data_IF_807284540618
#
_entry.id   IF_807284540618
#
_cell.length_a   1.000
_cell.length_b   1.000
_cell.length_c   1.000
_cell.angle_alpha   90.00
_cell.angle_beta   90.00
_cell.angle_gamma   90.00
#
_symmetry.space_group_name_H-M   'P 1'
#
loop_
_entity.id
_entity.type
_entity.pdbx_description
1 polymer ?
#
# COMPACT_ATOMS: atom_id res chain seq x y z
N UNK A 1 -19.17 34.73 -8.64
CA UNK A 1 -18.75 33.59 -8.16
C UNK A 1 -17.53 33.15 -8.55
N UNK A 2 -16.34 33.40 -7.51
CA UNK A 2 -14.88 33.39 -8.10
C UNK A 2 -14.19 32.06 -7.23
N UNK A 3 -14.48 31.03 -8.77
CA UNK A 3 -13.92 29.93 -7.98
C UNK A 3 -12.17 30.11 -7.49
N UNK A 4 -12.07 29.45 -6.65
CA UNK A 4 -10.78 29.99 -6.11
C UNK A 4 -9.85 29.44 -7.13
N UNK A 5 -8.60 29.53 -7.38
CA UNK A 5 -7.49 29.06 -8.16
C UNK A 5 -6.83 27.93 -7.06
N UNK A 6 -7.14 27.94 -6.10
CA UNK A 6 -6.80 27.29 -4.53
C UNK A 6 -7.90 26.06 -4.59
N UNK A 7 -8.91 25.90 -4.93
CA UNK A 7 -9.93 24.55 -4.87
C UNK A 7 -8.66 23.23 -5.34
N UNK A 8 -8.97 22.48 -4.11
CA UNK A 8 -7.73 21.69 -3.60
C UNK A 8 -9.00 20.70 -3.87
N UNK A 9 -7.35 20.08 -5.27
CA UNK A 9 -8.45 18.97 -5.51
C UNK A 9 -8.07 16.91 -4.98
N UNK A 10 -8.06 17.65 -3.77
CA UNK A 10 -7.64 16.53 -2.47
C UNK A 10 -8.93 16.86 -1.38
N UNK A 11 -9.53 15.58 -1.32
CA UNK A 11 -10.16 15.52 0.24
C UNK A 11 -9.51 14.87 1.07
N UNK A 12 -8.82 16.01 1.47
CA UNK A 12 -7.62 15.97 2.84
C UNK A 12 -8.32 15.45 3.75
N UNK A 13 -9.52 15.79 3.99
CA UNK A 13 -10.05 15.75 5.24
C UNK A 13 -10.60 14.14 5.68
N UNK A 14 -10.94 13.27 4.39
CA UNK A 14 -10.77 11.82 4.16
C UNK A 14 -9.76 11.58 4.45
N UNK A 15 -8.55 11.75 3.36
CA UNK A 15 -7.11 11.11 4.07
C UNK A 15 -6.68 11.52 4.87
N UNK A 16 -6.89 12.40 5.93
CA UNK A 16 -6.66 12.79 7.37
C UNK A 16 -7.41 11.36 8.10
N UNK A 17 -8.79 11.23 7.85
CA UNK A 17 -9.32 10.34 8.56
C UNK A 17 -8.53 8.77 8.54
N UNK A 18 -8.33 8.73 7.13
CA UNK A 18 -7.81 7.39 6.75
C UNK A 18 -6.32 7.18 7.72
N UNK A 19 -5.62 7.88 8.14
CA UNK A 19 -4.58 7.65 8.46
C UNK A 19 -4.89 7.74 9.84
N UNK A 20 -5.80 8.41 11.05
CA UNK A 20 -6.12 8.34 11.81
C UNK A 20 -7.03 7.30 12.04
N UNK A 21 -7.64 6.51 11.36
CA UNK A 21 -8.23 5.08 11.52
C UNK A 21 -7.18 4.30 11.30
N UNK A 22 -5.91 4.07 10.38
CA UNK A 22 -4.77 3.26 10.47
C UNK A 22 -3.93 3.00 12.09
N UNK A 23 -3.92 4.66 12.38
CA UNK A 23 -3.30 4.60 14.02
C UNK A 23 -4.35 3.69 14.82
N UNK A 24 -5.52 4.32 14.91
CA UNK A 24 -6.47 3.39 15.64
C UNK A 24 -6.71 2.26 15.39
N UNK A 25 -6.41 1.55 14.41
CA UNK A 25 -6.19 0.09 13.99
C UNK A 25 -5.11 -0.88 14.65
N UNK A 26 -3.97 0.12 14.65
CA UNK A 26 -2.82 -0.45 14.92
C UNK A 26 -2.81 -0.12 16.91
N UNK A 27 -3.18 0.53 17.09
CA UNK A 27 -3.19 0.75 18.95
C UNK A 27 -3.91 -0.60 19.30
N UNK A 28 -4.89 -1.07 18.60
CA UNK A 28 -5.96 -1.95 18.73
C UNK A 28 -5.45 -3.58 18.52
N UNK A 29 -4.92 -3.81 17.72
CA UNK A 29 -4.41 -4.82 16.68
C UNK A 29 -2.31 -4.73 17.01
N UNK A 30 -2.04 -4.83 18.24
CA UNK A 30 -0.48 -4.68 18.64
C UNK A 30 0.92 -5.86 17.76
N UNK A 31 1.33 -5.79 17.98
CA UNK A 31 2.32 -7.06 17.28
C UNK A 31 1.94 -7.62 18.04
N UNK A 32 1.88 -9.49 18.26
CA UNK A 32 1.90 -10.43 18.86
C UNK A 32 3.10 -11.06 19.15
N UNK A 33 4.02 -10.95 18.22
CA UNK A 33 5.47 -11.55 18.64
C UNK A 33 6.16 -10.74 17.75
N UNK A 34 7.25 -10.48 18.58
CA UNK A 34 8.65 -9.40 18.02
C UNK A 34 9.38 -10.52 17.21
N UNK A 35 10.21 -10.42 15.94
CA UNK A 35 11.02 -11.21 15.72
C UNK A 35 12.52 -10.43 15.50
N UNK A 36 13.65 -11.21 15.64
CA UNK A 36 14.55 -10.27 15.50
C UNK A 36 15.08 -9.48 14.47
N UNK A 37 15.44 -9.16 14.09
CA UNK A 37 15.98 -7.73 13.06
C UNK A 37 17.40 -8.51 12.48
N UNK A 38 17.50 -9.18 10.92
CA UNK A 38 18.36 -9.49 10.43
C UNK A 38 19.67 -8.97 9.83
N UNK A 39 20.50 -9.46 10.58
CA UNK A 39 21.92 -8.40 10.25
C UNK A 39 21.79 -7.86 8.80
N UNK A 40 22.39 -6.92 8.40
CA UNK A 40 22.36 -6.18 7.28
C UNK A 40 23.45 -6.96 5.74
N UNK A 41 24.44 -7.26 6.35
CA UNK A 41 25.44 -8.06 5.81
C UNK A 41 25.32 -9.36 4.90
N UNK A 42 24.02 -10.22 6.13
CA UNK A 42 23.22 -11.56 5.32
C UNK A 42 22.55 -11.55 3.80
N UNK A 43 21.87 -10.01 4.11
CA UNK A 43 20.76 -9.78 3.08
C UNK A 43 21.39 -10.19 1.10
N UNK A 44 22.94 -10.18 1.08
CA UNK A 44 23.18 -9.96 -0.39
C UNK A 44 24.77 -10.96 -0.29
N UNK A 45 24.61 -12.26 -0.53
CA UNK A 45 25.87 -12.52 -1.33
C UNK A 45 25.43 -13.76 -2.13
N UNK A 46 24.84 -14.15 -3.41
CA UNK A 46 24.47 -15.15 -4.12
C UNK A 46 25.30 -15.23 -5.43
N UNK A 47 26.71 -15.89 -5.01
CA UNK A 47 27.29 -16.40 -6.44
C UNK A 47 27.24 -17.14 -7.12
N UNK A 48 25.50 -17.35 -7.71
CA UNK A 48 24.53 -17.86 -8.44
C UNK A 48 24.60 -17.66 -9.71
N UNK A 49 24.76 -17.92 -10.88
CA UNK A 49 24.73 -18.06 -12.39
C UNK A 49 23.42 -17.09 -12.47
N UNK A 50 23.11 -16.12 -13.25
CA UNK A 50 21.71 -15.64 -13.52
C UNK A 50 21.19 -16.42 -14.72
N UNK A 51 20.39 -17.46 -14.60
CA UNK A 51 20.10 -18.31 -15.80
C UNK A 51 18.93 -17.83 -16.15
N UNK A 52 18.10 -16.59 -15.49
CA UNK A 52 16.83 -15.94 -16.14
C UNK A 52 17.38 -14.09 -16.29
N UNK A 53 16.94 -13.44 -17.33
CA UNK A 53 16.78 -11.88 -17.00
C UNK A 53 15.50 -11.22 -17.70
N UNK A 54 14.82 -10.39 -16.73
CA UNK A 54 14.98 -10.91 -15.97
C UNK A 54 14.91 -11.98 -14.86
N UNK A 55 15.23 -11.73 -13.16
CA UNK A 55 15.00 -12.98 -12.49
C UNK A 55 13.68 -13.63 -12.70
N UNK A 56 13.50 -14.69 -12.01
CA UNK A 56 12.60 -15.17 -11.82
C UNK A 56 11.00 -14.50 -11.01
N UNK A 57 11.73 -14.58 -10.21
CA UNK A 57 11.00 -13.67 -9.05
C UNK A 57 10.74 -12.54 -9.82
N UNK A 58 11.39 -11.55 -10.34
CA UNK A 58 10.66 -10.47 -10.68
C UNK A 58 9.74 -10.73 -11.95
N UNK A 59 10.01 -12.19 -12.65
CA UNK A 59 8.92 -12.18 -13.50
C UNK A 59 7.58 -11.97 -12.94
N UNK A 60 7.59 -13.32 -12.03
CA UNK A 60 6.48 -13.48 -11.29
C UNK A 60 5.34 -12.06 -10.67
N UNK A 61 6.44 -11.61 -9.60
CA UNK A 61 5.96 -10.05 -9.76
C UNK A 61 5.30 -9.25 -10.56
N UNK A 62 5.82 -9.15 -11.98
CA UNK A 62 4.90 -8.40 -12.80
C UNK A 62 4.31 -9.00 -13.74
N UNK A 63 4.09 -10.46 -13.98
CA UNK A 63 2.41 -11.33 -13.68
C UNK A 63 1.34 -11.03 -12.85
N UNK A 64 1.74 -11.05 -11.36
CA UNK A 64 0.80 -10.59 -10.73
C UNK A 64 0.44 -8.96 -10.99
N UNK A 65 1.21 -8.07 -10.82
CA UNK A 65 1.21 -6.80 -11.63
C UNK A 65 -0.14 -6.41 -12.82
N UNK A 66 0.54 -7.15 -13.65
CA UNK A 66 0.23 -6.95 -15.07
C UNK A 66 -1.52 -7.30 -15.04
N UNK A 67 -1.84 -8.65 -14.17
CA UNK A 67 -3.23 -8.88 -13.97
C UNK A 67 -4.08 -8.09 -13.27
N UNK A 68 -3.20 -6.77 -11.86
CA UNK A 68 -4.00 -6.48 -11.11
C UNK A 68 -4.59 -5.19 -11.88
N UNK A 69 -3.61 -4.76 -12.47
CA UNK A 69 -3.69 -3.66 -13.92
C UNK A 69 -4.79 -3.74 -14.95
N UNK A 70 -4.91 -5.04 -15.28
CA UNK A 70 -6.25 -5.48 -15.97
C UNK A 70 -7.17 -5.08 -15.73
N UNK A 71 -7.40 -6.22 -14.09
CA UNK A 71 -8.24 -6.61 -14.16
C UNK A 71 -9.17 -4.70 -13.30
N UNK A 72 -8.21 -4.21 -13.04
CA UNK A 72 -9.20 -2.60 -13.09
C UNK A 72 -8.90 -1.81 -14.03
N UNK A 73 -8.21 -2.17 -14.92
CA UNK A 73 -8.83 -1.72 -16.37
C UNK A 73 -10.21 -2.05 -17.04
N UNK A 74 -10.30 -3.44 -16.86
CA UNK A 74 -11.49 -4.12 -17.21
C UNK A 74 -12.90 -3.84 -16.32
N UNK A 75 -12.90 -4.17 -15.20
CA UNK A 75 -13.50 -3.64 -14.63
C UNK A 75 -14.44 -2.34 -14.10
N UNK A 76 -12.98 -1.44 -13.61
CA UNK A 76 -13.54 -0.22 -13.02
C UNK A 76 -13.07 -0.26 -11.60
N UNK A 77 -13.35 -1.80 -10.79
CA UNK A 77 -14.02 -1.63 -9.76
C UNK A 77 -12.37 -1.93 -8.95
N UNK A 78 -12.62 -1.28 -7.50
CA UNK A 78 -11.33 -1.27 -6.66
C UNK A 78 -11.36 -2.38 -5.99
N UNK A 79 -10.45 -3.39 -5.79
CA UNK A 79 -9.74 -4.26 -5.36
C UNK A 79 -9.25 -3.25 -3.64
N UNK A 80 -10.29 -3.80 -2.80
CA UNK A 80 -9.58 -3.07 -1.46
C UNK A 80 -8.89 -3.75 -0.27
N UNK A 81 -8.30 -5.15 -0.54
CA UNK A 81 -7.84 -5.64 -0.03
C UNK A 81 -7.49 -7.06 -0.45
N UNK A 82 -5.84 -7.44 -0.14
CA UNK A 82 -5.08 -8.31 -0.72
C UNK A 82 -4.91 -9.12 0.58
N UNK A 83 -4.27 -10.48 -0.01
CA UNK A 83 -4.07 -11.41 0.87
C UNK A 83 -2.67 -11.88 0.37
N UNK A 84 -1.35 -11.98 0.99
CA UNK A 84 -0.48 -13.07 0.24
C UNK A 84 0.00 -14.03 0.89
N UNK A 85 0.13 -15.09 0.47
CA UNK A 85 0.23 -16.20 1.13
C UNK A 85 1.18 -17.04 0.95
N UNK A 86 2.37 -17.38 2.03
CA UNK A 86 3.67 -17.78 1.46
C UNK A 86 4.67 -16.43 1.02
N UNK A 87 4.24 -15.53 1.48
CA UNK A 87 4.58 -14.16 1.34
C UNK A 87 7.02 -14.18 1.35
N UNK A 88 7.18 -15.01 1.85
CA UNK A 88 8.46 -15.26 2.28
C UNK A 88 9.41 -13.91 3.11
N UNK A 89 9.92 -13.25 2.23
CA UNK A 89 11.20 -12.31 2.26
C UNK A 89 10.00 -10.72 1.56
N UNK A 90 8.58 -10.80 1.40
CA UNK A 90 7.94 -9.63 1.20
C UNK A 90 8.00 -9.10 -0.71
N UNK A 91 8.74 -10.41 -1.17
CA UNK A 91 9.20 -9.62 -2.75
C UNK A 91 7.96 -9.15 -3.53
N UNK A 92 6.81 -9.82 -2.83
CA UNK A 92 6.12 -9.13 -4.41
C UNK A 92 5.47 -7.59 -3.36
N UNK A 93 5.09 -7.65 -2.59
CA UNK A 93 4.40 -6.22 -1.20
C UNK A 93 5.33 -5.22 -1.95
N UNK A 94 6.83 -5.67 -1.71
CA UNK A 94 7.65 -4.11 -1.77
C UNK A 94 8.28 -3.92 -3.36
N UNK A 95 7.21 -4.80 -4.25
CA UNK A 95 7.26 -4.73 -6.09
C UNK A 95 6.14 -4.08 -6.21
N UNK A 96 4.96 -4.13 -5.38
CA UNK A 96 3.99 -3.62 -5.93
C UNK A 96 3.38 -2.09 -4.68
N UNK A 97 4.77 -1.86 -4.06
CA UNK A 97 4.87 -0.90 -3.35
C UNK A 97 4.40 0.70 -3.69
N UNK A 98 4.62 0.72 -5.32
CA UNK A 98 4.52 2.54 -5.84
C UNK A 98 3.17 2.28 -6.61
N UNK A 99 2.46 1.45 -6.61
CA UNK A 99 0.90 1.13 -7.23
C UNK A 99 -0.56 0.59 -6.67
N UNK A 100 0.11 0.39 -5.16
CA UNK A 100 -1.16 -0.50 -4.29
C UNK A 100 -1.95 -0.08 -4.35
N UNK A 101 -2.28 1.49 -3.89
CA UNK A 101 -2.97 2.43 -3.63
C UNK A 101 -3.95 2.92 -5.08
N UNK A 102 -2.94 3.41 -6.04
CA UNK A 102 -3.76 2.95 -7.41
C UNK A 102 -4.54 2.34 -8.11
N UNK A 103 -4.39 0.52 -6.85
CA UNK A 103 -4.99 -0.27 -7.42
C UNK A 103 -6.21 -0.45 -6.70
N UNK A 104 -6.28 0.79 -6.08
CA UNK A 104 -7.57 0.44 -4.86
C UNK A 104 -7.55 -0.28 -3.39
N UNK A 105 -6.66 -0.99 -3.17
CA UNK A 105 -6.22 -1.35 -2.22
C UNK A 105 -5.82 -0.63 -0.75
N UNK A 106 -6.28 -0.64 -0.02
CA UNK A 106 -6.18 0.03 1.29
C UNK A 106 -5.43 -1.21 2.37
N UNK A 107 -6.03 -2.19 2.25
CA UNK A 107 -4.65 -3.06 3.08
C UNK A 107 -4.14 -4.64 2.40
N UNK A 108 -3.07 -4.74 2.87
CA UNK A 108 -2.29 -6.01 2.07
C UNK A 108 -2.54 -6.90 3.59
N UNK A 109 -2.70 -8.37 3.42
CA UNK A 109 -2.35 -9.25 4.71
C UNK A 109 -1.62 -10.14 4.32
N UNK A 110 -0.28 -9.98 4.87
CA UNK A 110 0.68 -10.77 4.45
C UNK A 110 1.35 -12.29 5.54
N UNK A 111 1.16 -13.61 5.09
CA UNK A 111 1.13 -14.40 5.63
C UNK A 111 2.67 -15.37 5.11
N UNK A 112 3.43 -15.86 6.25
CA UNK A 112 3.83 -16.77 6.21
C UNK A 112 4.69 -17.57 7.50
N UNK A 113 4.94 -18.83 7.04
CA UNK A 113 5.38 -19.74 8.37
C UNK A 113 7.31 -19.83 8.79
N UNK A 114 7.25 -19.15 7.84
CA UNK A 114 9.08 -18.47 7.96
C UNK A 114 9.24 -17.66 8.48
N UNK A 115 9.98 -17.31 10.04
CA UNK A 115 10.02 -16.36 10.66
C UNK A 115 10.99 -15.39 10.32
N UNK A 116 12.41 -16.00 9.43
CA UNK A 116 13.34 -15.71 9.04
C UNK A 116 13.68 -14.82 7.60
N UNK A 117 12.54 -15.60 7.21
CA UNK A 117 12.16 -14.41 5.52
C UNK A 117 10.91 -13.44 5.95
N UNK A 118 10.31 -13.54 7.10
CA UNK A 118 9.26 -12.45 7.38
C UNK A 118 9.91 -11.17 8.06
N UNK A 119 11.03 -11.85 9.15
CA UNK A 119 12.30 -10.63 9.38
C UNK A 119 13.16 -9.89 7.98
N UNK A 120 13.63 -10.31 7.52
CA UNK A 120 14.21 -10.18 5.84
C UNK A 120 13.34 -9.23 5.50
N UNK A 121 12.29 -9.45 4.94
CA UNK A 121 11.21 -8.98 4.53
C UNK A 121 10.56 -7.46 4.92
N UNK A 122 10.33 -7.21 6.24
CA UNK A 122 10.50 -6.33 7.45
C UNK A 122 11.41 -5.48 6.89
N UNK A 123 12.69 -5.83 7.20
CA UNK A 123 13.86 -5.16 6.98
C UNK A 123 13.87 -4.63 5.19
N UNK A 124 13.40 -5.09 4.55
CA UNK A 124 13.43 -4.92 3.27
C UNK A 124 12.50 -3.87 2.87
N UNK A 125 11.46 -3.86 3.39
CA UNK A 125 10.15 -3.09 3.05
C UNK A 125 10.51 -2.05 3.40
N UNK A 126 11.10 -1.81 4.84
CA UNK A 126 11.27 -0.19 5.28
C UNK A 126 12.35 0.19 4.37
N UNK A 127 13.38 -0.40 4.06
CA UNK A 127 14.40 0.01 3.11
C UNK A 127 14.01 0.20 1.66
N UNK A 128 12.54 -0.22 1.05
CA UNK A 128 12.19 -0.51 0.02
C UNK A 128 11.18 1.47 -0.04
N UNK A 129 10.38 1.24 0.89
CA UNK A 129 9.78 2.19 1.13
C UNK A 129 10.40 3.68 1.70
N UNK A 130 11.88 3.49 2.25
CA UNK A 130 12.72 4.67 2.14
C UNK A 130 13.19 5.06 0.78
N UNK A 131 13.55 3.70 -0.19
CA UNK A 131 13.61 4.42 -1.38
C UNK A 131 13.40 5.32 -2.70
N UNK A 132 11.46 4.39 -2.03
CA UNK A 132 10.29 5.12 -2.87
C UNK A 132 9.14 6.07 -2.48
N UNK A 133 10.25 7.19 -1.47
CA UNK A 133 9.54 7.78 -0.24
C UNK A 133 8.61 8.89 -1.24
N UNK A 134 9.21 9.58 -2.01
CA UNK A 134 8.47 10.89 -2.71
C UNK A 134 8.11 10.04 -3.52
N UNK A 135 7.73 8.93 -4.31
CA UNK A 135 6.56 8.92 -4.98
C UNK A 135 5.60 8.02 -4.34
N UNK A 136 5.50 7.69 -3.36
CA UNK A 136 4.62 6.96 -2.30
C UNK A 136 3.96 8.36 -1.66
N UNK A 137 4.73 9.40 -1.46
CA UNK A 137 4.43 10.36 -0.60
C UNK A 137 3.37 11.57 -1.56
N UNK A 138 4.43 11.34 -2.74
CA UNK A 138 3.67 12.38 -3.79
C UNK A 138 2.49 12.25 -4.42
N UNK A 139 2.16 10.78 -4.01
CA UNK A 139 0.86 10.67 -4.93
C UNK A 139 -0.51 12.01 -4.34
N UNK A 140 -1.87 10.87 -4.96
CA UNK A 140 -3.03 11.76 -4.31
C UNK A 140 -4.09 10.63 -3.97
N UNK A 141 -3.00 9.33 -3.29
CA UNK A 141 -4.00 8.22 -2.96
C UNK A 141 -3.84 7.87 -1.36
N UNK A 142 -4.88 7.13 -0.96
CA UNK A 142 -5.31 6.99 0.51
C UNK A 142 -3.79 6.09 1.20
N UNK A 143 -3.42 5.92 1.92
CA UNK A 143 -2.67 5.54 2.55
C UNK A 143 -2.85 4.01 2.78
N UNK A 144 -1.61 2.36 2.41
CA UNK A 144 -2.04 1.42 2.48
C UNK A 144 -1.35 0.73 3.84
N UNK A 145 -2.36 -0.31 4.75
CA UNK A 145 -1.70 -0.99 5.41
C UNK A 145 -1.57 -2.56 5.30
N UNK A 146 -0.22 -2.60 5.65
CA UNK A 146 0.47 -4.54 5.31
C UNK A 146 0.82 -4.44 6.47
N UNK A 147 0.11 -5.37 6.75
CA UNK A 147 -0.34 -6.58 8.05
C UNK A 147 0.91 -7.51 7.95
N UNK A 148 1.57 -8.07 8.65
CA UNK A 148 2.65 -9.40 8.39
C UNK A 148 2.34 -10.14 9.47
N UNK A 149 1.89 -11.11 8.91
CA UNK A 149 1.75 -12.56 9.91
C UNK A 149 2.63 -13.64 9.99
N UNK A 150 2.61 -14.33 10.80
CA UNK A 150 3.19 -15.61 10.88
C UNK A 150 2.35 -16.86 11.46
N UNK A 151 2.24 -17.68 10.42
CA UNK A 151 1.80 -19.11 10.37
C UNK A 151 1.00 -19.81 9.71
N UNK A 152 0.80 -21.12 9.99
CA UNK A 152 0.79 -22.09 8.96
C UNK A 152 -0.50 -21.90 8.07
N UNK A 153 -0.38 -21.64 6.33
CA UNK A 153 -1.24 -21.60 5.71
C UNK A 153 -1.63 -23.05 5.82
N UNK A 154 -2.96 -24.26 6.03
CA UNK A 154 -3.46 -24.85 6.48
C UNK A 154 -3.84 -25.25 5.16
N UNK A 155 -3.75 -26.36 4.36
CA UNK A 155 -3.95 -27.13 2.63
C UNK A 155 -4.94 -28.27 4.13
N UNK A 156 -5.95 -28.43 2.68
CA UNK A 156 -6.90 -29.39 3.69
C UNK A 156 -6.90 -30.71 3.89
N UNK A 157 -5.55 -31.10 4.51
CA UNK A 157 -5.66 -32.70 4.46
C UNK A 157 -6.21 -33.16 5.95
N UNK A 158 -6.62 -32.26 6.72
CA UNK A 158 -6.70 -32.37 7.75
C UNK A 158 -8.01 -32.37 8.59
N UNK A 159 -9.23 -32.30 7.46
CA UNK A 159 -10.24 -32.19 8.11
C UNK A 159 -11.48 -33.22 7.45
N UNK A 160 -10.80 -33.93 7.53
CA UNK A 160 -11.04 -35.77 7.31
C UNK A 160 -12.07 -35.84 8.35
N UNK A 161 -13.69 -35.83 7.72
CA UNK A 161 -15.08 -36.24 8.37
C UNK A 161 -16.33 -35.27 7.87
N UNK A 162 -16.41 -33.88 6.95
CA UNK A 162 -17.37 -33.14 7.13
C UNK A 162 -17.43 -32.18 5.83
N UNK A 163 -16.27 -31.70 4.97
CA UNK A 163 -16.52 -30.37 4.18
C UNK A 163 -15.61 -30.88 2.98
N UNK A 164 -16.05 -32.10 2.15
CA UNK A 164 -15.14 -32.46 1.16
C UNK A 164 -15.41 -30.98 -0.30
N UNK A 165 -16.17 -30.07 -0.18
CA UNK A 165 -16.65 -29.57 -1.69
C UNK A 165 -16.42 -27.99 -1.95
N UNK A 166 -15.49 -27.43 -0.73
CA UNK A 166 -15.19 -26.10 -0.71
C UNK A 166 -13.81 -25.42 -0.37
N UNK A 167 -12.84 -26.11 -1.51
CA UNK A 167 -11.72 -25.64 -0.73
C UNK A 167 -11.01 -24.63 -1.58
N UNK A 168 -11.36 -23.41 -1.89
CA UNK A 168 -10.40 -22.21 -1.72
C UNK A 168 -10.86 -20.95 -1.17
N UNK A 169 -12.51 -21.14 -0.98
CA UNK A 169 -12.74 -19.67 -0.27
C UNK A 169 -12.99 -19.53 1.39
N UNK A 170 -12.22 -20.95 2.11
CA UNK A 170 -12.70 -21.24 3.39
C UNK A 170 -11.23 -21.02 4.31
N UNK A 171 -10.44 -20.80 3.64
CA UNK A 171 -9.24 -20.15 4.06
C UNK A 171 -9.43 -18.83 4.65
N UNK A 172 -9.23 -18.22 3.68
CA UNK A 172 -10.54 -16.30 3.74
C UNK A 172 -11.55 -16.19 4.50
N UNK A 173 -12.71 -17.38 5.28
CA UNK A 173 -13.81 -17.49 5.74
C UNK A 173 -13.77 -17.77 7.55
N UNK A 174 -12.10 -19.13 7.79
CA UNK A 174 -11.87 -18.87 8.81
C UNK A 174 -11.14 -18.42 10.12
N UNK A 175 -10.30 -17.27 9.36
CA UNK A 175 -9.69 -15.96 9.73
C UNK A 175 -10.30 -14.92 9.57
N UNK A 176 -10.87 -14.28 10.80
CA UNK A 176 -11.05 -12.93 10.79
C UNK A 176 -10.33 -11.88 9.70
N UNK A 177 -9.67 -11.78 10.28
CA UNK A 177 -8.24 -11.41 9.86
C UNK A 177 -8.07 -11.38 7.93
N UNK A 178 -8.88 -12.07 7.28
CA UNK A 178 -8.63 -12.96 5.93
C UNK A 178 -9.81 -12.49 5.59
N UNK A 179 -10.87 -11.94 6.16
CA UNK A 179 -12.32 -12.03 5.88
C UNK A 179 -12.57 -10.54 4.79
N UNK A 180 -13.07 -10.29 3.96
CA UNK A 180 -13.29 -9.57 3.22
C UNK A 180 -12.33 -9.29 2.08
N UNK A 181 -11.16 -10.19 1.87
CA UNK A 181 -10.37 -10.02 0.63
C UNK A 181 -10.71 -10.47 -0.64
N UNK A 182 -10.29 -9.80 -1.52
CA UNK A 182 -10.91 -9.70 -2.76
C UNK A 182 -9.79 -10.51 -3.54
N UNK A 183 -8.70 -10.16 -3.48
CA UNK A 183 -7.49 -10.54 -3.76
C UNK A 183 -6.35 -11.25 -3.30
N UNK A 184 -6.10 -12.45 -3.71
CA UNK A 184 -5.16 -13.56 -3.12
C UNK A 184 -3.94 -13.87 -4.39
N UNK A 185 -2.59 -13.47 -3.42
CA UNK A 185 -1.50 -14.27 -3.76
C UNK A 185 -1.05 -15.48 -3.49
N UNK A 186 -0.76 -16.45 -3.73
CA UNK A 186 -0.17 -17.79 -3.18
C UNK A 186 1.28 -17.79 -3.67
N UNK A 187 2.41 -18.01 -3.34
CA UNK A 187 3.42 -18.57 -3.50
C UNK A 187 3.47 -20.63 -3.26
N UNK A 188 2.78 -20.78 -2.62
CA UNK A 188 2.58 -21.65 -2.26
C UNK A 188 1.35 -22.47 -2.87
N UNK A 189 1.54 -24.35 -3.37
CA UNK A 189 0.78 -24.62 -4.31
C UNK A 189 -0.60 -25.17 -2.86
N UNK A 190 -1.89 -24.42 -3.71
CA UNK A 190 -2.81 -25.01 -3.65
C UNK A 190 -3.68 -26.46 -3.70
N UNK A 191 -3.88 -26.94 -2.74
CA UNK A 191 -3.98 -28.37 -2.88
C UNK A 191 -4.71 -28.86 -4.25
N UNK A 192 -5.68 -27.79 -4.87
CA UNK A 192 -6.26 -27.98 -5.89
C UNK A 192 -5.81 -28.19 -7.22
N UNK A 193 -4.36 -27.04 -6.97
CA UNK A 193 -3.61 -27.40 -8.64
C UNK A 193 -2.05 -28.12 -7.94
N UNK A 194 -2.28 -29.11 -7.44
CA UNK A 194 -0.91 -29.96 -7.16
C UNK A 194 -0.40 -29.88 -9.22
N UNK A 195 -0.93 -29.99 -9.99
CA UNK A 195 -0.49 -30.17 -10.91
C UNK A 195 0.83 -28.64 -11.39
N UNK A 196 0.47 -27.84 -10.54
CA UNK A 196 1.20 -26.34 -10.71
C UNK A 196 2.25 -26.31 -10.39
N UNK A 197 2.80 -27.80 -9.37
CA UNK A 197 4.33 -28.07 -8.67
C UNK A 197 5.10 -26.85 -8.96
N UNK A 198 5.61 -25.64 -7.82
CA UNK A 198 6.73 -24.58 -8.13
C UNK A 198 5.98 -23.23 -8.64
N UNK A 199 5.21 -23.19 -9.45
CA UNK A 199 4.71 -21.94 -9.83
C UNK A 199 3.60 -21.14 -9.02
N UNK A 200 3.97 -19.87 -9.05
CA UNK A 200 3.39 -18.62 -8.74
C UNK A 200 1.82 -18.75 -8.72
N UNK A 201 0.73 -19.00 -7.70
CA UNK A 201 -0.77 -19.14 -7.30
C UNK A 201 -1.32 -18.01 -7.29
N UNK A 202 -2.38 -17.98 -8.58
CA UNK A 202 -2.62 -16.12 -8.22
C UNK A 202 -4.12 -16.14 -8.62
N UNK A 203 -5.09 -16.03 -7.88
CA UNK A 203 -6.55 -15.78 -7.80
C UNK A 203 -7.22 -14.80 -7.09
N UNK A 204 -8.00 -14.08 -8.40
CA UNK A 204 -8.85 -12.48 -8.06
C UNK A 204 -10.38 -13.18 -7.94
N UNK A 205 -10.46 -13.23 -5.92
CA UNK A 205 -11.97 -13.61 -5.73
C UNK A 205 -12.72 -12.21 -6.11
N UNK A 206 -14.06 -12.57 -7.19
CA UNK A 206 -15.48 -11.90 -7.06
C UNK A 206 -15.92 -12.04 -5.83
N UNK A 207 -16.22 -10.86 -5.22
CA UNK A 207 -17.17 -11.30 -3.97
C UNK A 207 -18.44 -11.45 -4.99
N UNK A 208 -19.12 -12.77 -4.73
CA UNK A 208 -20.64 -13.60 -5.31
C UNK A 208 -20.84 -12.76 -4.16
N UNK A 209 -22.11 -11.80 -4.10
CA UNK A 209 -23.10 -11.17 -3.27
C UNK A 209 -23.36 -12.56 -2.21
N UNK A 210 -23.12 -12.59 -1.04
CA UNK A 210 -24.02 -14.15 -0.23
C UNK A 210 -25.07 -13.52 -0.17
N UNK A 211 -26.19 -14.69 -0.38
CA UNK A 211 -27.67 -14.46 0.10
C UNK A 211 -27.49 -14.23 1.40
N UNK A 212 -27.78 -13.53 1.85
CA UNK A 212 -28.11 -13.09 3.32
C UNK A 212 -28.55 -14.13 4.49
N UNK A 213 -28.71 -15.19 4.04
CA UNK A 213 -29.64 -16.36 4.55
C UNK A 213 -28.64 -17.60 4.96
N UNK A 214 -27.40 -17.81 4.82
CA UNK A 214 -26.38 -18.24 5.23
C UNK A 214 -25.65 -18.13 6.70
N UNK A 215 -26.49 -18.01 7.63
CA UNK A 215 -25.39 -18.10 8.86
C UNK A 215 -23.52 -19.00 8.98
N UNK A 216 -23.18 -18.60 8.27
CA UNK A 216 -21.77 -19.19 8.25
C UNK A 216 -20.93 -19.12 9.84
N UNK A 217 -21.44 -20.09 10.31
CA UNK A 217 -20.31 -20.56 11.91
C UNK A 217 -19.19 -20.44 11.58
N UNK A 218 -18.00 -19.36 11.94
CA UNK A 218 -17.21 -19.05 11.90
C UNK A 218 -16.34 -19.66 12.89
N UNK A 219 -15.60 -20.82 12.68
CA UNK A 219 -15.22 -21.60 13.55
C UNK A 219 -13.89 -20.70 13.78
N UNK A 220 -13.59 -19.77 15.36
CA UNK A 220 -12.66 -19.17 15.10
C UNK A 220 -11.19 -20.33 15.47
N UNK A 221 -10.98 -20.02 14.54
CA UNK A 221 -9.08 -20.81 14.55
C UNK A 221 -7.56 -19.77 14.10
N UNK A 222 -7.23 -19.08 15.58
CA UNK A 222 -6.41 -18.04 14.99
C UNK A 222 -5.26 -19.19 15.17
N UNK A 223 -4.99 -19.07 13.93
CA UNK A 223 -3.71 -19.57 13.06
C UNK A 223 -2.06 -19.13 13.07
N UNK A 224 -2.60 -17.53 12.83
CA UNK A 224 -1.95 -16.17 12.87
C UNK A 224 -1.49 -15.49 13.34
N UNK A 225 -0.18 -15.21 13.48
CA UNK A 225 0.22 -14.29 14.83
C UNK A 225 1.07 -13.11 14.35
N UNK A 226 0.57 -11.71 14.76
CA UNK A 226 0.97 -10.62 14.13
C UNK A 226 2.35 -10.34 14.50
N UNK A 227 3.21 -10.30 13.35
CA UNK A 227 4.67 -10.50 13.59
C UNK A 227 5.32 -8.94 12.99
N UNK A 228 4.30 -7.97 12.24
CA UNK A 228 4.80 -6.78 11.90
C UNK A 228 4.05 -5.88 10.95
N UNK A 229 4.25 -4.58 10.84
CA UNK A 229 3.04 -3.64 10.16
C UNK A 229 4.00 -2.87 9.50
N UNK A 230 3.47 -2.57 8.36
CA UNK A 230 4.31 -1.48 7.58
C UNK A 230 3.07 -0.57 6.87
N UNK A 231 3.26 1.08 6.57
CA UNK A 231 2.41 1.75 5.98
C UNK A 231 3.25 2.32 4.85
N UNK A 232 2.39 2.33 3.49
CA UNK A 232 2.60 2.84 2.83
C UNK A 232 2.17 4.51 2.45
N UNK A 233 3.07 5.69 2.79
CA UNK A 233 2.19 6.82 3.20
C UNK A 233 2.25 7.64 1.61
N UNK A 234 1.04 6.89 1.40
CA UNK A 234 0.45 7.87 0.22
C UNK A 234 -0.33 8.98 0.36
N UNK A 235 -0.32 9.80 -0.48
CA UNK A 235 -0.61 11.30 0.00
C UNK A 235 -0.35 12.16 1.02
N UNK A 236 0.45 11.56 2.04
CA UNK A 236 1.33 12.33 2.73
C UNK A 236 2.03 13.94 2.51
N UNK A 237 2.78 14.33 1.33
CA UNK A 237 2.75 15.36 1.11
C UNK A 237 1.73 16.09 0.79
N UNK A 238 0.77 16.19 0.35
CA UNK A 238 -0.52 16.88 0.20
C UNK A 238 -1.48 17.44 2.13
N UNK A 239 -0.86 16.14 3.04
CA UNK A 239 -1.56 16.45 4.40
C UNK A 239 -0.40 17.89 4.48
N UNK A 240 0.93 16.94 4.74
CA UNK A 240 2.10 18.28 5.42
C UNK A 240 2.01 19.68 4.69
N UNK A 241 2.01 19.37 3.75
CA UNK A 241 1.80 20.74 2.49
C UNK A 241 0.43 21.97 3.17
N UNK A 242 -0.40 21.20 3.61
CA UNK A 242 -1.78 21.49 4.68
C UNK A 242 -1.54 22.27 5.62
N UNK A 243 -1.10 21.42 6.59
CA UNK A 243 -0.88 22.21 7.97
C UNK A 243 0.25 23.14 7.91
N UNK A 244 1.54 23.33 6.56
CA UNK A 244 2.48 24.47 6.66
C UNK A 244 1.84 25.67 6.16
N UNK A 245 0.88 25.27 5.21
CA UNK A 245 -0.19 26.66 5.03
C UNK A 245 -0.83 27.07 5.91
N UNK A 246 -1.48 25.93 6.88
CA UNK A 246 -2.23 26.58 7.82
C UNK A 246 -1.23 27.40 9.04
N UNK A 247 -0.26 26.98 9.37
CA UNK A 247 0.71 27.12 9.90
C UNK A 247 1.25 28.51 9.88
N UNK A 248 1.72 28.72 8.83
CA UNK A 248 1.90 30.05 8.00
C UNK A 248 0.91 31.33 8.28
N UNK A 249 -0.37 30.84 7.66
CA UNK A 249 -1.13 31.49 7.54
C UNK A 249 -1.66 32.19 8.96
N UNK A 250 -1.49 31.32 10.14
CA UNK A 250 -1.97 31.49 11.48
C UNK A 250 -0.82 32.39 11.85
N UNK A 251 0.69 32.16 11.48
CA UNK A 251 1.88 32.88 11.75
C UNK A 251 1.44 34.19 11.41
N UNK A 252 0.99 34.36 10.15
CA UNK A 252 0.66 35.85 9.63
C UNK A 252 -0.07 36.47 10.22
N UNK A 253 -1.75 36.19 10.27
CA UNK A 253 -2.35 36.41 11.08
C UNK A 253 -2.17 36.86 12.53
N UNK A 254 -1.27 36.68 13.08
CA UNK A 254 -0.70 36.38 14.33
C UNK A 254 -0.05 38.12 14.96
N UNK A 255 1.01 37.66 13.51
CA UNK A 255 2.35 38.72 13.52
C UNK A 255 2.05 39.53 12.41
N UNK A 256 1.50 40.98 12.60
CA UNK A 256 1.37 42.06 11.35
C UNK A 256 2.34 42.19 10.33
N UNK A 257 2.71 42.11 9.27
CA UNK A 257 3.76 42.33 8.85
C UNK A 257 3.75 43.92 8.63
N UNK A 258 4.76 44.64 9.32
CA UNK A 258 5.08 45.98 8.62
C UNK A 258 6.05 45.91 7.90
N UNK A 259 5.40 46.89 7.05
CA UNK A 259 6.35 47.44 5.66
C UNK A 259 7.58 47.62 5.63
N UNK A 260 8.77 47.54 6.75
CA UNK A 260 9.44 47.09 7.46
C UNK A 260 10.02 46.10 7.36
N UNK A 261 9.57 45.31 7.65
CA UNK A 261 9.96 44.11 7.74
C UNK A 261 9.39 42.64 6.14
N UNK A 262 8.87 43.40 5.52
CA UNK A 262 8.57 42.71 3.90
C UNK A 262 10.48 43.27 3.00
N UNK A 263 10.75 41.76 2.93
CA UNK A 263 11.94 42.41 1.64
C UNK A 263 10.91 43.05 0.31
N UNK A 264 11.46 44.62 -0.01
CA UNK A 264 10.92 45.08 -1.36
C UNK A 264 11.03 43.72 -2.44
N UNK A 265 11.03 42.65 -2.48
CA UNK A 265 10.85 41.40 -3.81
C UNK A 265 10.12 42.78 -5.02
N UNK A 266 11.00 43.64 -5.64
CA UNK A 266 10.33 44.30 -6.77
C UNK A 266 10.91 42.89 -7.92
N UNK A 267 9.06 42.05 -8.08
CA UNK A 267 9.26 41.20 -8.43
C UNK A 267 8.55 42.10 -10.34
N UNK A 268 8.94 42.82 -11.09
CA UNK A 268 9.10 43.27 -12.22
C UNK A 268 8.00 42.73 -12.96
N UNK A 269 6.66 43.36 -12.53
CA UNK A 269 5.53 43.02 -13.14
C UNK A 269 5.85 43.15 -14.82
N UNK A 270 5.73 41.85 -15.27
CA UNK A 270 5.72 41.80 -16.70
C UNK A 270 4.75 42.54 -17.17
N UNK A 271 4.02 44.13 -17.68
CA UNK A 271 3.04 43.88 -17.67
C UNK A 271 2.87 43.64 -19.48
N UNK A 272 2.20 42.70 -19.90
CA UNK A 272 1.71 42.28 -21.03
C UNK A 272 0.94 42.99 -21.84
N UNK A 273 1.42 43.92 -22.53
CA UNK A 273 0.47 44.59 -23.62
C UNK A 273 -0.10 44.12 -24.30
N UNK A 274 -1.41 43.70 -24.30
CA UNK A 274 -2.15 42.86 -24.70
C UNK A 274 -2.53 43.62 -26.27
N UNK A 275 -2.11 44.22 -26.75
CA UNK A 275 -1.97 44.64 -28.59
C UNK A 275 -1.02 44.65 -29.41
N UNK A 276 0.13 43.98 -29.04
CA UNK A 276 1.43 43.89 -29.30
C UNK A 276 2.43 42.60 -28.65
N UNK A 277 1.96 42.21 -27.74
CA UNK A 277 2.88 41.12 -27.27
C UNK A 277 4.23 41.29 -27.14
N UNK A 278 4.92 42.05 -27.53
CA UNK A 278 6.41 42.42 -27.03
C UNK A 278 6.75 42.75 -25.60
N UNK A 279 7.80 42.33 -25.00
CA UNK A 279 8.21 42.61 -23.94
C UNK A 279 9.12 43.80 -23.90
N UNK A 280 8.36 44.89 -22.72
CA UNK A 280 9.28 46.26 -22.61
C UNK A 280 9.54 45.89 -21.33
N UNK A 281 11.02 46.05 -21.15
CA UNK A 281 12.12 45.98 -19.66
C UNK A 281 12.06 47.58 -19.66
N UNK A 282 11.26 47.72 -19.17
CA UNK A 282 11.63 49.44 -18.41
C UNK A 282 11.97 49.38 -16.56
N UNK A 283 12.80 48.93 -16.26
CA UNK A 283 13.60 49.66 -15.11
C UNK A 283 13.49 51.21 -14.62
N UNK A 284 12.25 51.34 -14.14
CA UNK A 284 12.39 52.75 -13.34
C UNK A 284 12.82 52.53 -12.05
N UNK A 285 14.53 53.02 -11.79
CA UNK A 285 15.18 53.40 -10.82
C UNK A 285 14.90 54.32 -10.01
N UNK A 286 14.19 55.03 -8.82
CA UNK A 286 13.81 55.99 -8.03
C UNK A 286 14.27 55.33 -6.78
#
# INVERSE_FOLDING_TARGET
>A
MTNSIWDDPYDLEKLANNYQRISYELSENPIEIEIEEVITEQLEHFNTPRIFTPSLQYQRNTFVRDILKAHKTETQEALSKMAVLGCGSLSLERFLLHILANLGFGRVISVDIDEQELAKGLKLMKIAQQNNKDIICGSNEDPVLIEIYRGKVISSQRLDGLLSNYISGNILNYDRRLFNVNCVCSTEVFVRFTYLDGATQFAIFKKKELDTNTEQKMVEISCFKKVGHSIALYGLYALLRDKAIMAFTTWLNNNSLRKEDCVDCYRGYRQIDSVTGIYNDQCDAH
#
